data_IF_498070696624
#
_entry.id   IF_498070696624
#
_cell.length_a   1.000
_cell.length_b   1.000
_cell.length_c   1.000
_cell.angle_alpha   90.00
_cell.angle_beta   90.00
_cell.angle_gamma   90.00
#
_symmetry.space_group_name_H-M   'P 1'
#
loop_
_entity.id
_entity.type
_entity.pdbx_description
1 polymer ?
#
# COMPACT_ATOMS: atom_id res chain seq x y z
N UNK A 1 -26.54 10.59 -5.40
CA UNK A 1 -25.36 9.69 -5.42
C UNK A 1 -26.02 8.46 -6.35
N UNK A 2 -25.39 8.15 -7.73
CA UNK A 2 -25.74 7.57 -8.87
C UNK A 2 -25.55 6.37 -8.17
N UNK A 3 -26.17 4.52 -8.81
CA UNK A 3 -25.83 3.78 -7.92
C UNK A 3 -24.39 3.91 -8.79
N UNK A 4 -23.37 3.59 -9.40
CA UNK A 4 -22.33 3.43 -10.41
C UNK A 4 -21.33 4.14 -9.29
N UNK A 5 -21.85 5.57 -8.67
CA UNK A 5 -20.71 6.26 -7.43
C UNK A 5 -20.97 4.86 -6.66
N UNK A 6 -22.20 4.76 -6.16
CA UNK A 6 -22.59 4.27 -4.72
C UNK A 6 -21.33 2.46 -4.93
N UNK A 7 -21.35 1.68 -6.14
CA UNK A 7 -20.26 0.55 -6.28
C UNK A 7 -19.17 0.91 -6.31
N UNK A 8 -18.36 2.00 -7.09
CA UNK A 8 -16.95 2.89 -6.71
C UNK A 8 -16.86 3.01 -5.44
N UNK A 9 -17.74 3.78 -4.45
CA UNK A 9 -17.47 3.64 -2.92
C UNK A 9 -16.87 2.26 -2.30
N UNK A 10 -17.94 1.35 -2.54
CA UNK A 10 -17.95 0.58 -1.99
C UNK A 10 -16.65 -0.26 -2.61
N UNK A 11 -16.07 -0.14 -3.62
CA UNK A 11 -15.11 -1.13 -3.84
C UNK A 11 -13.96 -0.22 -3.37
N UNK A 12 -13.65 0.61 -3.49
CA UNK A 12 -12.76 1.54 -2.83
C UNK A 12 -12.66 1.26 -1.49
N UNK A 13 -13.66 1.28 -0.58
CA UNK A 13 -13.70 0.86 1.16
C UNK A 13 -13.38 -0.31 0.74
N UNK A 14 -13.63 -1.45 0.62
CA UNK A 14 -13.48 -2.99 0.43
C UNK A 14 -11.57 -3.00 0.23
N UNK A 15 -11.09 -2.54 -1.16
CA UNK A 15 -9.63 -2.41 -1.37
C UNK A 15 -8.75 -1.54 -0.26
N UNK A 16 -9.71 -0.39 0.92
CA UNK A 16 -9.12 0.26 1.89
C UNK A 16 -8.59 -0.99 2.88
N UNK A 17 -9.51 -1.70 2.83
CA UNK A 17 -9.45 -3.01 4.03
C UNK A 17 -8.51 -3.93 3.75
N UNK A 18 -8.10 -4.38 2.39
CA UNK A 18 -7.22 -5.08 1.90
C UNK A 18 -5.80 -4.58 1.88
N UNK A 19 -5.67 -3.54 1.85
CA UNK A 19 -3.99 -2.57 2.17
C UNK A 19 -3.96 -2.89 3.90
N UNK A 20 -4.74 -2.44 4.37
CA UNK A 20 -5.06 -2.64 5.87
C UNK A 20 -4.53 -4.33 6.56
N UNK A 21 -5.20 -5.18 5.92
CA UNK A 21 -4.84 -6.45 6.13
C UNK A 21 -3.28 -6.56 5.49
N UNK A 22 -3.00 -6.61 4.23
CA UNK A 22 -1.52 -6.49 3.87
C UNK A 22 -0.46 -5.84 4.54
N UNK A 23 -0.85 -4.75 5.37
CA UNK A 23 -0.11 -3.89 6.38
C UNK A 23 0.67 -5.28 7.86
N UNK A 24 -0.87 -5.53 7.94
CA UNK A 24 -0.78 -6.50 9.12
C UNK A 24 0.19 -7.72 8.65
N UNK A 25 -0.18 -8.64 7.42
CA UNK A 25 0.49 -9.58 7.15
C UNK A 25 2.25 -9.09 6.45
N UNK A 26 2.29 -7.60 6.21
CA UNK A 26 3.70 -7.50 5.71
C UNK A 26 4.83 -7.14 7.12
N UNK A 27 4.09 -6.63 8.40
CA UNK A 27 4.41 -6.53 9.55
C UNK A 27 5.11 -8.06 10.31
N UNK A 28 3.97 -8.65 10.06
CA UNK A 28 4.65 -10.11 10.44
C UNK A 28 5.56 -11.46 9.20
N UNK A 29 5.87 -10.43 8.66
CA UNK A 29 6.56 -11.43 7.10
C UNK A 29 8.11 -10.07 7.69
N UNK A 30 7.83 -9.17 8.23
CA UNK A 30 9.08 -8.11 8.55
C UNK A 30 9.38 -8.75 9.84
N UNK A 31 9.19 -9.09 11.05
CA UNK A 31 9.43 -9.82 12.19
C UNK A 31 9.68 -11.19 11.88
N UNK A 32 9.15 -12.48 11.02
CA UNK A 32 10.07 -13.36 10.37
C UNK A 32 11.28 -13.20 9.96
N UNK A 33 11.63 -12.27 9.41
CA UNK A 33 12.94 -12.00 8.55
C UNK A 33 14.22 -11.16 9.58
N UNK A 34 13.51 -10.40 10.64
CA UNK A 34 14.18 -10.17 11.37
C UNK A 34 14.43 -11.02 12.72
N UNK A 35 14.04 -12.43 12.69
CA UNK A 35 14.30 -13.41 13.17
C UNK A 35 15.01 -14.43 12.46
N UNK A 36 15.14 -14.20 11.27
CA UNK A 36 15.63 -14.94 9.99
C UNK A 36 16.29 -14.75 9.01
N UNK A 37 17.07 -13.57 8.86
CA UNK A 37 17.72 -12.43 7.69
C UNK A 37 17.85 -12.81 6.59
N UNK A 38 18.48 -14.04 6.55
CA UNK A 38 18.52 -14.83 5.56
C UNK A 38 17.50 -15.85 4.70
N UNK A 39 16.25 -15.71 5.25
CA UNK A 39 14.88 -16.77 4.80
C UNK A 39 14.65 -16.23 3.43
N UNK A 40 15.39 -16.61 2.25
CA UNK A 40 14.67 -16.15 1.07
C UNK A 40 13.21 -16.11 1.14
N UNK A 41 12.92 -17.25 1.85
CA UNK A 41 10.78 -17.16 1.49
C UNK A 41 10.78 -16.02 2.14
N UNK A 42 10.54 -15.87 3.37
CA UNK A 42 10.11 -14.45 3.77
C UNK A 42 10.66 -13.15 2.96
N UNK A 43 11.67 -13.11 2.34
CA UNK A 43 11.81 -12.08 1.34
C UNK A 43 11.34 -11.89 0.55
N UNK A 44 11.10 -12.96 -0.58
CA UNK A 44 9.77 -13.17 -1.39
C UNK A 44 8.65 -12.37 -1.09
N UNK A 45 8.00 -13.30 -0.06
CA UNK A 45 7.03 -12.84 0.37
C UNK A 45 6.82 -11.60 0.56
N UNK A 46 7.80 -10.51 1.31
CA UNK A 46 7.38 -9.16 1.41
C UNK A 46 7.84 -8.54 0.12
N UNK A 47 8.88 -9.07 -0.33
CA UNK A 47 8.39 -8.41 -1.93
C UNK A 47 7.16 -8.73 -2.58
N UNK A 48 6.53 -9.81 -2.52
CA UNK A 48 5.45 -9.57 -3.20
C UNK A 48 3.88 -9.00 -2.45
N UNK A 49 4.10 -8.80 -1.35
CA UNK A 49 2.91 -7.96 -0.19
C UNK A 49 3.26 -6.51 -0.63
N UNK A 50 4.60 -5.38 -0.93
CA UNK A 50 4.45 -4.74 -1.13
C UNK A 50 4.76 -4.40 -2.66
N UNK A 51 4.62 -4.92 -3.57
CA UNK A 51 4.28 -5.00 -4.72
C UNK A 51 2.37 -5.04 -5.07
N UNK A 52 1.84 -6.34 -4.13
CA UNK A 52 0.96 -6.17 -4.40
C UNK A 52 -0.39 -5.12 -3.64
N UNK A 53 0.13 -4.59 -2.90
CA UNK A 53 -0.11 -3.17 -1.94
C UNK A 53 0.20 -1.71 -3.00
N UNK A 54 1.30 -1.97 -3.54
CA UNK A 54 1.43 -0.54 -4.83
C UNK A 54 0.31 -0.65 -5.67
N UNK A 55 -0.25 -1.75 -6.32
CA UNK A 55 -0.96 -2.16 -7.44
C UNK A 55 -2.40 -1.75 -6.80
N UNK A 56 -2.57 -2.43 -5.79
CA UNK A 56 -4.19 -2.20 -5.14
C UNK A 56 -4.27 -0.87 -4.50
N UNK A 57 -3.15 0.38 -4.54
CA UNK A 57 -3.01 1.75 -4.13
C UNK A 57 -3.35 2.53 -5.34
N UNK A 58 -2.94 1.90 -6.34
CA UNK A 58 -2.73 2.43 -7.64
C UNK A 58 -4.27 2.15 -8.37
N UNK A 59 -4.72 0.77 -7.97
CA UNK A 59 -6.69 0.96 -8.15
C UNK A 59 -7.36 2.05 -7.45
N UNK A 60 -7.10 1.88 -6.18
CA UNK A 60 -8.00 2.98 -4.93
C UNK A 60 -7.89 4.31 -5.62
N UNK A 61 -6.65 4.99 -6.22
CA UNK A 61 -6.68 6.27 -6.72
C UNK A 61 -7.55 6.37 -8.19
N UNK A 62 -7.00 5.19 -8.66
CA UNK A 62 -7.98 5.23 -10.09
C UNK A 62 -9.15 4.91 -9.97
N UNK A 63 -10.42 4.70 -9.14
CA UNK A 63 -11.26 4.82 -8.61
C UNK A 63 -11.82 5.97 -8.02
N UNK A 64 -11.35 6.65 -7.39
CA UNK A 64 -11.26 7.83 -6.42
C UNK A 64 -11.51 9.06 -7.91
N UNK A 65 -10.18 9.40 -8.51
CA UNK A 65 -10.34 10.17 -9.95
C UNK A 65 -11.71 10.05 -10.67
N UNK A 66 -12.18 8.37 -10.93
CA UNK A 66 -13.38 8.59 -11.45
C UNK A 66 -14.30 9.09 -10.53
N UNK A 67 -14.64 8.55 -9.42
CA UNK A 67 -15.92 9.52 -8.18
C UNK A 67 -15.63 11.17 -8.52
N UNK A 68 -14.55 12.02 -8.76
CA UNK A 68 -14.51 13.15 -8.42
C UNK A 68 -14.58 13.72 -9.73
N UNK A 69 -14.94 12.92 -10.96
CA UNK A 69 -15.46 13.43 -12.28
C UNK A 69 -14.02 14.53 -13.49
N UNK A 70 -12.39 13.24 -13.11
CA UNK A 70 -11.80 14.06 -13.95
C UNK A 70 -10.55 13.90 -12.55
N UNK A 71 -9.26 14.42 -13.08
CA UNK A 71 -8.01 14.02 -12.03
C UNK A 71 -7.86 15.28 -10.85
N UNK A 72 -8.85 14.96 -9.82
CA UNK A 72 -7.35 15.70 -8.74
C UNK A 72 -6.53 15.11 -8.25
N UNK A 73 -5.59 15.40 -9.24
CA UNK A 73 -4.01 14.51 -8.58
C UNK A 73 -3.26 15.68 -7.32
N UNK A 74 -4.06 15.49 -5.95
CA UNK A 74 -3.54 15.44 -4.52
C UNK A 74 -2.75 14.55 -4.34
N UNK A 75 -1.55 14.60 -4.30
CA UNK A 75 -0.77 13.61 -3.86
C UNK A 75 -0.12 13.69 -2.19
N UNK A 76 -1.18 13.13 -1.59
CA UNK A 76 -0.92 13.14 -0.26
C UNK A 76 0.19 12.01 0.39
N UNK A 77 1.63 12.21 0.16
CA UNK A 77 2.17 10.92 0.59
C UNK A 77 2.64 10.95 1.49
N UNK A 78 1.96 10.60 2.78
CA UNK A 78 2.15 10.69 4.49
C UNK A 78 3.42 9.81 4.98
N UNK A 79 4.22 9.10 3.87
CA UNK A 79 5.60 8.35 4.28
C UNK A 79 6.81 9.17 3.19
N UNK A 80 6.70 10.19 3.06
CA UNK A 80 8.04 11.39 2.83
C UNK A 80 8.13 12.07 3.82
N UNK A 81 6.91 12.63 4.82
CA UNK A 81 7.10 13.99 5.29
C UNK A 81 7.87 13.14 6.92
N UNK A 82 8.48 12.13 6.94
CA UNK A 82 9.08 11.53 7.95
C UNK A 82 10.84 12.01 7.71
N UNK A 83 11.59 12.72 8.01
CA UNK A 83 13.10 12.57 7.62
C UNK A 83 13.44 11.55 7.78
N UNK A 84 13.47 10.60 8.69
CA UNK A 84 13.53 9.25 9.67
C UNK A 84 13.80 8.31 8.33
N UNK A 85 12.70 8.03 7.41
CA UNK A 85 12.21 7.26 6.80
C UNK A 85 13.60 7.30 5.42
N UNK A 86 14.23 8.42 5.07
CA UNK A 86 15.54 8.67 4.39
C UNK A 86 17.01 7.87 4.49
N UNK A 87 16.99 8.51 6.06
CA UNK A 87 18.24 7.52 6.50
C UNK A 87 18.25 6.38 6.64
N UNK A 88 16.96 5.48 6.60
CA UNK A 88 17.58 4.13 6.35
C UNK A 88 17.54 3.20 5.61
N UNK A 89 17.21 3.94 4.34
CA UNK A 89 17.91 3.41 2.94
C UNK A 89 19.03 3.86 2.35
N UNK A 90 19.84 4.92 3.06
CA UNK A 90 21.36 5.27 2.78
C UNK A 90 22.04 3.87 3.58
N UNK A 91 21.56 3.36 4.66
CA UNK A 91 22.43 2.55 5.70
C UNK A 91 22.28 0.79 4.89
N UNK A 92 22.05 0.81 3.18
CA UNK A 92 22.05 -0.28 2.90
C UNK A 92 23.07 -0.48 1.75
N UNK A 93 23.95 0.17 1.93
CA UNK A 93 24.72 0.53 0.31
C UNK A 93 26.53 0.87 1.68
#
# INVERSE_FOLDING_TARGET
MNRSESRIAARIYFLERELERMSCAADNAEDELRAKPMDAASVRRLEALYSLADETWERIQTLRARLSGGPSVIYFNRRHTEPAAKAWRQALV
#
